data_IF_184023149763
#
_entry.id   IF_184023149763
#
_cell.length_a   1.000
_cell.length_b   1.000
_cell.length_c   1.000
_cell.angle_alpha   90.00
_cell.angle_beta   90.00
_cell.angle_gamma   90.00
#
_symmetry.space_group_name_H-M   'P 1'
#
loop_
_entity.id
_entity.type
_entity.pdbx_description
1 polymer ?
#
# COMPACT_ATOMS: atom_id res chain seq x y z
N UNK A 1 2.79 29.25 -28.32
CA UNK A 1 3.29 27.81 -27.91
C UNK A 1 2.25 26.59 -27.63
N UNK A 2 2.07 25.17 -28.74
CA UNK A 2 1.43 24.28 -28.60
C UNK A 2 1.56 23.95 -27.16
N UNK A 3 0.17 24.24 -26.26
CA UNK A 3 0.07 23.30 -25.34
C UNK A 3 0.25 21.72 -25.89
N UNK A 4 1.50 21.12 -25.62
CA UNK A 4 1.07 19.28 -25.11
C UNK A 4 0.31 19.24 -24.44
N UNK A 5 -0.81 18.67 -24.92
CA UNK A 5 -1.99 18.08 -23.40
C UNK A 5 -0.80 16.73 -23.16
N UNK A 6 -0.99 16.65 -21.83
CA UNK A 6 0.06 15.97 -20.99
C UNK A 6 -1.43 15.23 -20.53
N UNK A 7 -1.66 14.37 -21.46
CA UNK A 7 -2.57 13.21 -20.84
C UNK A 7 -2.17 12.43 -19.65
N UNK A 8 -1.90 12.94 -18.03
CA UNK A 8 -1.35 12.42 -17.30
C UNK A 8 -2.90 12.24 -16.12
N UNK A 9 -3.37 11.61 -15.83
CA UNK A 9 -4.35 11.20 -15.46
C UNK A 9 -4.41 10.85 -13.51
N UNK A 10 -5.35 10.69 -12.81
CA UNK A 10 -4.72 10.69 -11.23
C UNK A 10 -5.33 8.91 -11.23
N UNK A 11 -4.97 8.40 -10.42
CA UNK A 11 -5.18 6.88 -10.48
C UNK A 11 -6.40 6.37 -10.23
N UNK A 12 -6.74 5.49 -10.31
CA UNK A 12 -7.99 4.70 -9.86
C UNK A 12 -8.11 3.41 -9.72
N UNK A 13 -9.36 3.39 -9.17
CA UNK A 13 -9.27 1.74 -8.88
C UNK A 13 -8.64 0.89 -10.01
N UNK A 14 -7.58 -0.30 -9.52
CA UNK A 14 -7.43 -1.07 -10.99
C UNK A 14 -6.70 -2.29 -10.06
N UNK A 15 -6.84 -3.47 -10.86
CA UNK A 15 -5.75 -4.57 -10.13
C UNK A 15 -5.65 -5.62 -10.97
N UNK A 16 -4.57 -6.72 -10.71
CA UNK A 16 -4.36 -7.71 -11.78
C UNK A 16 -5.09 -8.94 -10.66
N UNK A 17 -5.82 -9.95 -10.23
CA UNK A 17 -6.30 -11.45 -9.89
C UNK A 17 -5.38 -12.14 -10.30
N UNK A 18 -4.56 -12.93 -9.89
CA UNK A 18 -3.47 -14.13 -10.70
C UNK A 18 -3.82 -15.41 -9.42
N UNK A 19 -4.50 -16.03 -10.48
CA UNK A 19 -4.70 -17.55 -9.57
C UNK A 19 -3.80 -18.38 -9.67
N UNK A 20 -4.45 -19.38 -9.43
CA UNK A 20 -3.36 -20.75 -8.47
C UNK A 20 -2.87 -20.99 -9.48
N UNK A 21 -3.85 -21.46 -10.90
CA UNK A 21 -3.92 -22.08 -12.04
C UNK A 21 -2.65 -21.02 -13.45
N UNK A 22 -2.52 -19.79 -13.00
CA UNK A 22 -1.55 -18.71 -13.06
C UNK A 22 -2.35 -17.65 -14.10
N UNK A 23 -3.90 -18.02 -14.84
CA UNK A 23 -4.71 -17.08 -14.84
C UNK A 23 -4.93 -15.54 -14.34
N UNK A 24 -4.56 -15.01 -15.09
CA UNK A 24 -4.98 -13.53 -14.98
C UNK A 24 -6.33 -12.65 -15.08
N UNK A 25 -6.64 -11.74 -14.05
CA UNK A 25 -8.16 -11.74 -14.24
C UNK A 25 -7.55 -9.47 -13.96
N UNK A 26 -8.43 -9.39 -15.13
CA UNK A 26 -8.46 -7.66 -15.25
C UNK A 26 -9.52 -7.25 -13.99
N UNK A 27 -9.15 -6.28 -12.62
CA UNK A 27 -10.29 -5.98 -11.66
C UNK A 27 -10.10 -4.63 -12.34
N UNK A 28 -11.06 -4.03 -12.66
CA UNK A 28 -11.34 -2.30 -13.09
C UNK A 28 -12.73 -2.13 -13.24
N UNK A 29 -12.68 -0.39 -13.20
CA UNK A 29 -14.35 -0.04 -13.17
C UNK A 29 -15.28 -1.02 -14.57
N UNK A 30 -16.52 -0.96 -14.74
CA UNK A 30 -16.90 -1.69 -15.59
C UNK A 30 -16.58 -3.44 -16.19
N UNK A 31 -15.96 -3.52 -15.13
CA UNK A 31 -15.37 -5.74 -15.08
C UNK A 31 -15.80 -5.67 -14.13
N UNK A 32 -16.98 -6.47 -14.03
CA UNK A 32 -17.79 -7.70 -13.07
C UNK A 32 -16.88 -8.75 -13.06
N UNK A 33 -16.57 -9.65 -12.06
CA UNK A 33 -15.60 -10.99 -12.23
C UNK A 33 -16.32 -11.76 -10.84
N UNK A 34 -17.13 -13.03 -11.35
CA UNK A 34 -17.90 -14.22 -10.15
C UNK A 34 -17.07 -15.10 -10.67
N UNK A 35 -16.72 -15.72 -9.60
CA UNK A 35 -16.02 -17.43 -9.25
C UNK A 35 -16.30 -17.93 -8.10
N UNK A 36 -16.91 -19.15 -8.03
CA UNK A 36 -17.56 -19.96 -6.95
C UNK A 36 -17.48 -18.77 -5.71
N UNK A 37 -16.44 -18.88 -4.57
CA UNK A 37 -15.96 -17.81 -3.53
C UNK A 37 -15.62 -16.39 -3.72
N UNK A 38 -15.55 -16.20 -4.75
CA UNK A 38 -14.54 -14.59 -5.19
C UNK A 38 -15.79 -13.98 -5.79
N UNK A 39 -15.86 -12.61 -5.70
CA UNK A 39 -16.67 -11.57 -6.26
C UNK A 39 -16.19 -10.58 -6.61
N UNK A 40 -16.27 -9.47 -7.66
CA UNK A 40 -15.69 -8.29 -7.95
C UNK A 40 -16.10 -7.77 -8.34
N UNK A 41 -16.28 -6.24 -8.54
CA UNK A 41 -17.45 -4.85 -9.10
C UNK A 41 -16.61 -4.11 -9.59
N UNK A 42 -15.11 -4.48 -9.79
CA UNK A 42 -13.83 -3.37 -10.18
C UNK A 42 -13.98 -2.22 -9.26
N UNK A 43 -14.05 -2.17 -8.26
CA UNK A 43 -13.60 -1.52 -6.95
C UNK A 43 -12.75 -2.02 -6.03
N UNK A 44 -13.27 -3.36 -5.66
CA UNK A 44 -12.75 -4.30 -4.83
C UNK A 44 -13.19 -5.62 -4.93
N UNK A 45 -12.59 -6.70 -4.00
CA UNK A 45 -12.82 -7.99 -4.03
C UNK A 45 -12.79 -8.64 -3.01
N UNK A 46 -13.91 -8.94 -3.16
CA UNK A 46 -14.79 -10.20 -1.97
C UNK A 46 -14.47 -11.45 -1.76
N UNK A 47 -14.00 -12.15 -0.81
CA UNK A 47 -13.87 -13.34 -0.81
C UNK A 47 -15.22 -13.81 0.22
N UNK A 48 -16.07 -14.63 0.09
CA UNK A 48 -16.64 -15.36 0.90
C UNK A 48 -16.02 -16.96 1.83
N UNK A 49 -16.65 -17.51 2.44
CA UNK A 49 -15.96 -18.38 3.40
C UNK A 49 -16.93 -19.17 2.39
N UNK A 50 -15.79 -20.74 2.08
CA UNK A 50 -16.52 -21.58 1.00
C UNK A 50 -17.62 -22.74 2.25
N UNK A 51 -18.64 -23.48 1.66
CA UNK A 51 -19.25 -24.09 2.72
C UNK A 51 -18.70 -25.68 3.66
N UNK A 52 -17.46 -26.09 2.65
CA UNK A 52 -17.25 -26.91 2.42
C UNK A 52 -15.35 -26.80 3.21
N UNK A 53 -14.37 -27.41 4.33
CA UNK A 53 -13.69 -27.13 4.87
C UNK A 53 -12.56 -28.07 4.13
N UNK A 54 -12.62 -29.12 3.10
CA UNK A 54 -11.94 -29.97 2.69
C UNK A 54 -10.82 -29.57 1.15
N UNK A 55 -11.03 -28.24 1.15
CA UNK A 55 -10.17 -27.82 -0.05
C UNK A 55 -8.35 -27.74 0.04
N UNK A 56 -7.65 -28.09 -0.81
CA UNK A 56 -6.20 -27.63 -0.34
C UNK A 56 -6.27 -25.82 -0.38
N UNK A 57 -5.20 -25.40 0.16
CA UNK A 57 -4.79 -24.54 -0.03
C UNK A 57 -4.29 -23.36 -1.20
N UNK A 58 -5.58 -23.05 -1.78
CA UNK A 58 -4.50 -22.47 -3.00
C UNK A 58 -4.61 -20.88 -2.86
N UNK A 59 -3.29 -20.42 -3.30
CA UNK A 59 -2.63 -18.87 -2.94
C UNK A 59 -3.21 -17.98 -4.33
N UNK A 60 -3.54 -16.48 -3.68
CA UNK A 60 -3.94 -16.13 -5.06
C UNK A 60 -2.73 -14.71 -4.67
N UNK A 61 -2.22 -14.05 -6.01
CA UNK A 61 -2.06 -12.62 -6.15
C UNK A 61 -2.54 -11.60 -6.44
N UNK A 62 -2.73 -10.60 -5.85
CA UNK A 62 -3.06 -9.40 -6.05
C UNK A 62 -2.25 -8.17 -6.57
N UNK A 63 -2.26 -8.03 -7.66
CA UNK A 63 -1.52 -6.74 -8.18
C UNK A 63 -1.82 -5.57 -8.32
N UNK A 64 -0.91 -4.87 -7.75
CA UNK A 64 -1.39 -3.15 -8.08
C UNK A 64 -0.81 -2.56 -9.15
N UNK A 65 -0.96 -2.13 -10.40
CA UNK A 65 0.29 -1.81 -10.88
C UNK A 65 0.10 -0.42 -10.36
N UNK A 66 1.18 0.41 -10.82
CA UNK A 66 1.14 2.51 -11.02
C UNK A 66 0.00 2.95 -11.67
N UNK A 67 -0.49 4.04 -11.05
CA UNK A 67 -1.99 4.62 -10.84
C UNK A 67 -3.32 3.68 -10.41
N UNK A 68 -2.84 2.31 -9.80
CA UNK A 68 -3.71 1.90 -9.17
C UNK A 68 -3.93 1.93 -8.02
N UNK A 69 -5.12 1.65 -7.11
CA UNK A 69 -4.99 1.11 -5.82
C UNK A 69 -6.18 -0.07 -5.83
N UNK A 70 -6.50 -0.73 -4.61
CA UNK A 70 -7.42 -1.19 -5.02
C UNK A 70 -7.93 -1.87 -2.93
N UNK A 71 -9.24 -2.88 -2.87
CA UNK A 71 -9.55 -2.95 -1.63
C UNK A 71 -9.83 -4.37 -2.11
N UNK A 72 -9.42 -6.03 -0.98
CA UNK A 72 -9.81 -7.06 -1.00
C UNK A 72 -10.29 -6.97 0.63
N UNK A 73 -11.26 -8.13 0.45
CA UNK A 73 -12.23 -8.14 1.69
C UNK A 73 -11.53 -9.87 1.49
N UNK A 74 -10.82 -10.36 2.35
CA UNK A 74 -10.80 -11.74 2.74
C UNK A 74 -11.60 -12.55 3.11
N UNK A 75 -11.39 -14.21 3.11
CA UNK A 75 -12.35 -15.01 3.54
C UNK A 75 -12.17 -14.79 5.01
N UNK A 76 -11.76 -14.65 5.78
CA UNK A 76 -11.77 -14.25 7.61
C UNK A 76 -12.99 -12.66 7.64
N UNK A 77 -13.01 -12.18 6.66
CA UNK A 77 -13.57 -10.72 7.04
C UNK A 77 -12.70 -9.37 6.99
N UNK A 78 -11.21 -9.57 6.84
CA UNK A 78 -10.12 -8.59 6.86
C UNK A 78 -10.18 -8.09 5.85
N UNK A 79 -10.06 -6.74 6.09
CA UNK A 79 -9.84 -5.87 4.77
C UNK A 79 -8.80 -5.19 4.91
N UNK A 80 -8.07 -5.48 2.83
CA UNK A 80 -6.94 -4.98 3.18
C UNK A 80 -6.76 -3.86 1.98
N UNK A 81 -6.79 -2.38 2.06
CA UNK A 81 -6.60 -1.43 0.82
C UNK A 81 -5.12 -1.96 0.77
N UNK A 82 -4.77 -1.95 -0.78
CA UNK A 82 -3.30 -1.65 -1.53
C UNK A 82 -3.28 -0.35 -1.91
N UNK A 83 -2.29 0.42 -1.78
CA UNK A 83 -1.84 1.14 -2.91
C UNK A 83 -1.12 1.08 -3.83
N UNK A 84 -0.71 2.35 -4.96
CA UNK A 84 -0.05 1.59 -6.23
C UNK A 84 1.03 1.16 -6.00
N UNK A 85 1.33 0.20 -7.02
CA UNK A 85 2.56 -0.27 -7.26
C UNK A 85 3.00 -1.50 -6.12
N UNK A 86 1.82 -2.24 -5.74
CA UNK A 86 1.83 -3.53 -4.36
C UNK A 86 1.22 -4.33 -4.91
N UNK A 87 2.00 -5.83 -3.89
CA UNK A 87 1.40 -7.18 -4.62
C UNK A 87 1.51 -7.79 -3.34
N UNK A 88 0.11 -8.38 -2.88
CA UNK A 88 -0.30 -9.13 -1.92
C UNK A 88 -0.59 -10.33 -2.33
N UNK A 89 0.14 -11.67 -1.88
CA UNK A 89 -0.02 -13.05 -2.15
C UNK A 89 -1.06 -13.42 -0.68
N UNK A 90 -1.85 -14.22 -0.85
CA UNK A 90 -3.07 -14.58 0.55
C UNK A 90 -3.65 -15.87 -0.30
N UNK A 91 -4.01 -16.71 0.84
CA UNK A 91 -5.03 -17.92 0.65
C UNK A 91 -6.22 -17.40 0.09
N UNK A 92 -6.30 -17.98 -0.43
CA UNK A 92 -8.48 -18.60 -0.79
C UNK A 92 -9.20 -18.29 0.06
N UNK A 93 -8.81 -19.44 1.09
CA UNK A 93 -9.17 -19.04 2.09
C UNK A 93 -8.72 -19.54 3.42
N UNK A 94 -8.77 -19.39 4.95
CA UNK A 94 -8.05 -19.40 5.90
C UNK A 94 -8.66 -20.68 6.49
N UNK A 95 -7.66 -22.05 6.88
CA UNK A 95 -8.20 -23.30 7.67
C UNK A 95 -8.84 -22.43 8.95
N UNK A 96 -9.69 -23.80 9.74
CA UNK A 96 -10.63 -23.22 10.56
C UNK A 96 -9.26 -23.63 12.03
N UNK A 97 -9.26 -22.74 12.72
CA UNK A 97 -8.10 -22.81 14.08
C UNK A 97 -6.83 -22.66 13.73
N UNK A 98 -6.18 -22.29 12.49
CA UNK A 98 -5.03 -22.06 12.22
C UNK A 98 -4.33 -20.63 11.96
N UNK A 99 -2.89 -20.63 11.84
CA UNK A 99 -2.93 -19.04 11.60
C UNK A 99 -3.00 -17.98 10.49
N UNK A 100 -3.90 -17.64 10.61
CA UNK A 100 -4.73 -16.96 9.07
C UNK A 100 -3.38 -16.13 8.56
N UNK A 101 -2.45 -16.43 7.23
CA UNK A 101 -1.52 -16.20 7.19
C UNK A 101 -1.67 -15.44 5.67
N UNK A 102 -0.70 -14.20 5.40
CA UNK A 102 -0.94 -13.12 4.13
C UNK A 102 0.71 -13.09 3.99
N UNK A 103 0.75 -12.06 2.79
CA UNK A 103 2.16 -11.88 2.34
C UNK A 103 2.11 -10.80 1.76
N UNK A 104 2.44 -9.54 2.36
CA UNK A 104 3.06 -8.28 1.42
C UNK A 104 4.49 -8.58 0.79
N UNK A 105 4.25 -8.63 -0.17
CA UNK A 105 5.73 -9.41 -1.41
C UNK A 105 6.45 -7.90 -1.74
N UNK A 106 5.59 -6.74 -1.84
CA UNK A 106 6.17 -5.38 -2.04
C UNK A 106 4.89 -4.65 -1.65
N UNK A 107 5.15 -3.36 -1.11
CA UNK A 107 4.72 -1.92 -1.88
C UNK A 107 3.54 -1.42 -0.51
N UNK A 108 2.74 -0.85 -0.25
CA UNK A 108 2.44 -0.34 0.50
C UNK A 108 0.86 -0.61 0.81
N UNK A 109 0.52 -0.94 2.19
CA UNK A 109 -1.11 -1.98 2.43
C UNK A 109 -1.73 -1.79 3.98
N UNK A 110 -2.53 -1.18 3.82
CA UNK A 110 -3.31 -0.99 4.78
C UNK A 110 -4.44 -1.97 5.54
N UNK A 111 -4.31 -2.33 6.73
CA UNK A 111 -4.76 -3.83 7.09
C UNK A 111 -5.93 -3.29 8.13
N UNK A 112 -7.39 -3.41 8.05
CA UNK A 112 -8.11 -3.59 9.22
C UNK A 112 -8.69 -5.08 9.49
N UNK A 113 -7.91 -5.58 10.23
CA UNK A 113 -7.71 -7.26 10.58
C UNK A 113 -8.86 -7.66 11.39
N UNK A 114 -9.32 -8.52 10.90
CA UNK A 114 -10.71 -9.13 11.62
C UNK A 114 -10.18 -9.59 13.13
N UNK A 115 -11.23 -9.48 14.25
CA UNK A 115 -11.29 -10.16 15.67
C UNK A 115 -10.87 -11.13 15.56
N UNK A 116 -9.47 -12.00 16.09
CA UNK A 116 -9.20 -12.98 16.54
C UNK A 116 -10.63 -13.87 17.60
N UNK A 117 -11.58 -12.95 18.39
CA UNK A 117 -12.57 -13.22 18.80
C UNK A 117 -13.91 -14.28 17.99
N UNK A 118 -13.66 -13.52 16.74
CA UNK A 118 -14.84 -14.35 15.86
C UNK A 118 -14.08 -15.16 14.51
N UNK A 119 -12.28 -15.25 14.77
CA UNK A 119 -11.81 -16.06 14.62
C UNK A 119 -11.17 -17.52 15.16
N UNK A 120 -11.87 -17.70 16.31
CA UNK A 120 -11.25 -19.00 17.24
C UNK A 120 -9.75 -19.01 17.92
N UNK A 121 -9.49 -17.71 18.22
CA UNK A 121 -8.40 -16.72 19.19
C UNK A 121 -7.00 -17.30 18.02
N UNK A 122 -7.40 -17.42 16.76
CA UNK A 122 -6.22 -17.50 15.68
C UNK A 122 -5.43 -15.94 15.62
N UNK A 123 -4.39 -15.86 15.43
CA UNK A 123 -3.07 -15.14 15.00
C UNK A 123 -3.63 -14.72 13.95
N UNK A 124 -3.52 -13.44 13.22
CA UNK A 124 -3.09 -13.04 11.67
C UNK A 124 -1.23 -12.66 11.73
N UNK A 125 -0.88 -13.27 10.66
CA UNK A 125 0.35 -13.03 10.09
C UNK A 125 0.25 -12.23 8.80
N UNK A 126 1.49 -11.28 9.13
CA UNK A 126 1.55 -10.62 7.48
C UNK A 126 3.21 -10.62 7.59
N UNK A 127 3.49 -11.26 6.27
CA UNK A 127 4.84 -11.55 5.84
C UNK A 127 5.22 -10.45 4.75
N UNK A 128 6.93 -10.47 5.10
CA UNK A 128 7.11 -9.30 4.41
C UNK A 128 8.82 -9.67 4.28
N UNK A 129 9.50 -9.66 3.72
CA UNK A 129 11.13 -9.95 3.15
C UNK A 129 12.14 -9.79 4.56
N UNK A 130 11.89 -8.70 5.02
CA UNK A 130 12.61 -8.87 6.32
C UNK A 130 11.77 -8.37 7.56
N UNK A 131 10.83 -8.68 8.03
CA UNK A 131 9.80 -8.79 8.50
C UNK A 131 8.40 -9.73 9.15
N UNK A 132 8.19 -9.95 9.92
CA UNK A 132 6.93 -10.62 10.59
C UNK A 132 6.19 -9.62 11.17
N UNK A 133 4.75 -9.53 10.65
CA UNK A 133 3.88 -8.81 11.78
C UNK A 133 2.76 -9.86 12.13
N UNK A 134 2.64 -9.99 13.46
CA UNK A 134 1.82 -10.50 14.28
C UNK A 134 0.33 -9.83 14.94
N UNK A 135 -0.43 -10.18 14.35
CA UNK A 135 -1.77 -9.05 15.58
C UNK A 135 -2.71 -10.24 15.92
N UNK A 136 -4.10 -10.06 16.18
CA UNK A 136 -5.33 -10.41 17.32
C UNK A 136 -6.70 -9.69 16.59
N UNK A 137 -6.41 -8.43 16.09
CA UNK A 137 -7.40 -7.41 15.59
C UNK A 137 -7.16 -6.38 15.55
N UNK A 138 -6.70 -5.66 14.21
CA UNK A 138 -5.71 -4.86 14.60
C UNK A 138 -5.93 -3.83 13.58
N UNK A 139 -5.79 -2.30 13.87
CA UNK A 139 -5.92 -1.45 12.39
C UNK A 139 -4.30 -1.22 11.69
N UNK A 140 -3.87 -1.43 10.97
CA UNK A 140 -2.07 -1.41 11.12
C UNK A 140 -1.80 -0.77 9.80
N UNK A 141 -0.51 0.27 9.00
CA UNK A 141 0.01 -0.19 7.52
C UNK A 141 1.44 -0.45 7.61
N UNK A 142 1.37 -1.39 6.76
CA UNK A 142 3.07 -1.35 6.16
C UNK A 142 3.06 -0.85 4.92
N UNK A 143 4.19 -0.41 4.88
CA UNK A 143 5.14 0.20 3.76
C UNK A 143 6.37 -0.15 3.84
N UNK A 144 6.67 -0.93 2.20
CA UNK A 144 7.42 -2.01 2.04
C UNK A 144 7.74 -2.15 0.40
N UNK A 145 8.30 -0.75 -0.23
CA UNK A 145 8.28 -1.14 -1.29
C UNK A 145 9.89 -1.32 -2.07
N UNK A 146 9.75 -1.75 -2.92
CA UNK A 146 11.83 -2.31 -3.16
C UNK A 146 12.80 -1.10 -2.74
N UNK A 147 12.42 -0.37 -3.58
CA UNK A 147 13.45 1.23 -4.00
C UNK A 147 13.50 2.02 -2.75
N UNK A 148 12.52 1.53 -1.49
CA UNK A 148 12.42 2.43 -0.10
C UNK A 148 13.61 1.82 0.54
N UNK A 149 14.55 2.98 1.24
CA UNK A 149 14.97 2.04 1.81
C UNK A 149 15.73 1.51 3.24
N UNK A 150 14.09 2.12 3.72
CA UNK A 150 13.19 1.87 4.88
C UNK A 150 12.01 1.05 4.80
N UNK A 151 11.81 -0.12 5.51
CA UNK A 151 10.07 -0.44 5.68
C UNK A 151 9.31 0.25 7.20
N UNK A 152 8.38 0.30 7.05
CA UNK A 152 7.78 1.07 7.93
C UNK A 152 6.49 0.32 8.08
N UNK A 153 6.40 0.06 9.26
CA UNK A 153 5.00 -0.42 10.22
C UNK A 153 4.51 0.44 10.96
N UNK A 154 3.23 1.16 11.19
CA UNK A 154 2.51 2.10 11.56
C UNK A 154 1.06 1.23 12.44
N UNK A 155 1.40 1.32 13.50
CA UNK A 155 0.12 1.26 14.47
C UNK A 155 -0.81 2.07 14.49
N UNK A 156 -2.34 2.18 14.23
CA UNK A 156 -3.31 2.81 14.35
C UNK A 156 -4.03 2.67 15.50
N UNK A 157 -4.88 1.00 15.28
CA UNK A 157 -5.24 0.43 16.92
C UNK A 157 -5.02 -0.53 17.17
N UNK A 158 -4.80 -1.27 18.29
CA UNK A 158 -4.85 -2.42 18.73
C UNK A 158 -3.20 -2.69 19.26
N UNK A 159 -2.81 -3.84 19.06
CA UNK A 159 -1.24 -4.01 19.36
C UNK A 159 -0.62 -4.97 18.39
N UNK A 160 0.54 -4.72 17.44
CA UNK A 160 1.48 -5.50 16.83
C UNK A 160 2.21 -5.57 17.33
N UNK A 161 3.13 -7.30 17.08
CA UNK A 161 4.42 -7.64 17.62
C UNK A 161 4.89 -7.38 15.75
N UNK A 162 6.19 -6.98 15.60
CA UNK A 162 7.09 -6.70 14.56
C UNK A 162 8.07 -7.24 14.78
N UNK A 163 8.41 -8.33 14.12
CA UNK A 163 9.77 -9.19 14.38
C UNK A 163 10.32 -9.45 12.85
N UNK A 164 11.99 -8.65 13.14
CA UNK A 164 12.68 -9.07 11.87
C UNK A 164 13.47 -10.34 12.15
N UNK A 165 14.63 -10.63 11.16
CA UNK A 165 15.81 -11.65 11.41
C UNK A 165 16.29 -12.27 13.08
N UNK A 166 16.40 -10.92 13.71
CA UNK A 166 16.93 -10.93 14.83
C UNK A 166 16.55 -10.40 15.94
N UNK A 167 15.36 -9.44 15.75
CA UNK A 167 14.88 -8.49 16.73
C UNK A 167 13.40 -8.78 16.94
N UNK A 168 12.44 -8.62 18.07
CA UNK A 168 11.13 -8.15 17.79
C UNK A 168 10.91 -6.97 18.89
N UNK A 169 10.03 -6.35 18.66
CA UNK A 169 9.48 -4.76 19.41
C UNK A 169 7.50 -5.19 18.88
N UNK A 170 6.92 -4.54 19.90
CA UNK A 170 5.66 -4.60 20.51
C UNK A 170 5.16 -2.81 19.99
N UNK A 171 4.44 -2.74 19.11
CA UNK A 171 4.32 -1.18 18.82
C UNK A 171 2.87 -0.96 19.60
N UNK A 172 2.59 0.03 20.10
CA UNK A 172 1.43 0.87 20.88
C UNK A 172 0.71 1.42 19.68
N UNK A 173 -0.49 1.63 19.31
CA UNK A 173 -1.15 2.71 18.81
C UNK A 173 -0.39 4.21 18.81
N UNK A 174 0.01 4.94 17.65
CA UNK A 174 0.36 5.78 17.23
C UNK A 174 2.04 5.64 17.33
N UNK A 175 2.44 4.63 17.22
CA UNK A 175 4.09 4.12 16.98
C UNK A 175 4.18 3.55 15.30
N UNK A 176 5.35 3.67 14.97
CA UNK A 176 5.49 3.30 13.97
C UNK A 176 7.07 2.76 14.54
N UNK A 177 7.47 1.11 13.48
CA UNK A 177 9.04 0.66 13.59
C UNK A 177 9.29 1.16 12.33
N UNK A 178 10.40 1.30 12.24
CA UNK A 178 11.33 1.71 11.25
C UNK A 178 12.27 -0.09 11.09
N UNK A 179 12.55 -0.28 10.15
CA UNK A 179 13.04 -1.41 9.75
C UNK A 179 14.54 -0.65 8.49
N UNK A 180 15.59 -0.91 8.69
CA UNK A 180 16.56 -0.86 7.84
C UNK A 180 17.27 -2.50 7.27
N UNK A 181 16.87 -2.93 6.13
CA UNK A 181 17.21 -4.40 5.44
C UNK A 181 18.83 -4.46 6.00
N UNK A 182 19.41 -3.99 5.83
CA UNK A 182 20.62 -4.14 5.85
C UNK A 182 21.28 -3.98 7.27
N UNK A 183 20.57 -3.85 8.25
CA UNK A 183 21.46 -2.86 9.85
C UNK A 183 20.10 -4.09 10.88
N UNK A 184 19.65 -4.96 10.58
CA UNK A 184 18.75 -5.50 11.22
C UNK A 184 18.15 -5.11 12.70
N UNK A 185 18.26 -3.73 12.56
CA UNK A 185 17.70 -2.78 13.97
C UNK A 185 16.12 -2.23 13.26
N UNK A 186 15.50 -2.47 14.45
CA UNK A 186 14.06 -1.95 14.49
C UNK A 186 14.06 -0.62 15.73
N UNK A 187 14.01 0.67 14.66
CA UNK A 187 13.85 1.88 15.34
C UNK A 187 12.15 1.91 15.63
N UNK A 188 11.78 2.53 16.92
CA UNK A 188 9.88 3.00 17.12
C UNK A 188 9.92 4.24 17.07
N UNK A 189 9.23 4.94 16.65
CA UNK A 189 9.04 6.32 16.70
C UNK A 189 7.44 6.75 17.20
N UNK A 190 6.89 7.32 17.97
CA UNK A 190 5.87 8.13 18.03
C UNK A 190 5.55 8.96 16.66
N UNK A 191 4.37 8.99 16.08
CA UNK A 191 4.09 10.01 15.07
C UNK A 191 2.46 9.76 14.80
N UNK A 192 2.58 11.19 13.93
CA UNK A 192 1.24 11.49 13.49
C UNK A 192 0.39 10.20 12.27
N UNK A 193 -0.06 9.66 12.66
CA UNK A 193 -0.90 8.34 11.83
C UNK A 193 -1.58 8.20 10.59
N UNK A 194 -2.14 9.58 10.65
CA UNK A 194 -2.89 10.08 9.97
C UNK A 194 -2.21 10.43 8.10
N UNK A 195 -1.01 11.10 8.38
CA UNK A 195 -0.21 11.00 7.26
C UNK A 195 0.17 9.71 6.48
N UNK A 196 0.54 8.62 7.20
CA UNK A 196 1.01 7.51 6.87
C UNK A 196 -0.53 6.36 6.28
N UNK A 197 -1.53 7.07 6.35
CA UNK A 197 -2.99 6.08 6.27
C UNK A 197 -3.76 7.20 5.29
N UNK A 198 -3.88 8.41 4.93
CA UNK A 198 -4.53 8.96 4.89
C UNK A 198 -4.90 8.77 3.32
N UNK A 199 -3.80 8.04 2.38
CA UNK A 199 -4.21 7.93 1.14
C UNK A 199 -5.18 6.71 1.23
N UNK A 200 -5.51 5.99 1.91
CA UNK A 200 -6.84 5.17 1.79
C UNK A 200 -8.23 5.73 1.67
N UNK A 201 -8.26 7.27 2.26
CA UNK A 201 -8.93 8.23 2.11
C UNK A 201 -9.23 9.05 0.99
N UNK A 202 -8.51 8.77 0.01
CA UNK A 202 -8.61 9.87 -0.90
C UNK A 202 -7.31 10.97 -0.60
N UNK A 203 -6.56 11.07 0.19
CA UNK A 203 -5.83 12.51 0.50
C UNK A 203 -4.05 11.55 0.56
N UNK A 204 -3.53 12.53 -0.28
CA UNK A 204 -1.95 12.31 0.24
C UNK A 204 -1.50 13.66 1.31
N UNK A 205 -0.63 13.25 2.39
CA UNK A 205 -0.44 14.52 3.43
C UNK A 205 1.04 14.04 3.99
N UNK A 206 1.51 15.17 3.47
CA UNK A 206 3.05 15.28 3.62
C UNK A 206 3.17 16.38 5.06
N UNK A 207 4.07 16.14 5.62
CA UNK A 207 4.75 16.90 7.04
C UNK A 207 6.21 16.78 6.98
N UNK A 208 7.15 17.80 6.53
CA UNK A 208 8.67 18.01 6.31
C UNK A 208 9.04 16.74 5.99
N UNK A 209 8.91 16.52 4.46
CA UNK A 209 8.96 15.14 3.93
C UNK A 209 9.85 15.71 3.22
N UNK A 210 11.07 14.99 2.40
CA UNK A 210 11.85 15.09 1.42
C UNK A 210 11.33 15.31 0.03
N UNK A 211 11.50 16.12 -0.99
CA UNK A 211 10.84 16.39 -2.46
C UNK A 211 10.66 15.04 -2.84
N UNK A 212 12.10 14.11 -3.29
CA UNK A 212 12.12 12.88 -3.44
C UNK A 212 11.33 11.89 -3.01
N UNK A 213 10.68 11.98 -1.61
CA UNK A 213 9.81 10.75 -1.01
C UNK A 213 8.64 11.69 -1.87
N UNK A 214 8.12 12.78 -1.83
CA UNK A 214 7.08 13.12 -1.87
C UNK A 214 6.72 12.83 -3.47
N UNK A 215 7.95 12.97 -4.53
CA UNK A 215 8.14 13.04 -5.65
C UNK A 215 7.29 11.00 -5.77
N UNK A 216 8.22 10.44 -5.55
CA UNK A 216 7.93 8.81 -5.34
C UNK A 216 6.59 8.26 -5.31
N UNK A 217 5.79 9.20 -4.30
CA UNK A 217 3.96 8.89 -3.97
C UNK A 217 3.66 9.29 -5.42
N UNK A 218 4.13 10.63 -5.39
CA UNK A 218 3.22 10.76 -6.90
C UNK A 218 3.27 10.26 -8.22
N UNK A 219 4.64 9.92 -8.28
CA UNK A 219 5.36 9.21 -9.52
C UNK A 219 4.47 7.52 -9.34
N UNK A 220 4.07 7.14 -8.35
CA UNK A 220 3.58 6.09 -7.99
C UNK A 220 2.15 6.11 -8.65
N UNK A 221 1.31 7.10 -7.78
CA UNK A 221 -0.34 7.47 -8.23
C UNK A 221 -0.70 7.75 -9.48
N UNK A 222 0.34 8.78 -10.09
CA UNK A 222 0.07 9.48 -11.49
C UNK A 222 0.65 8.11 -12.61
N UNK A 223 1.44 7.20 -12.51
CA UNK A 223 1.98 6.48 -13.29
C UNK A 223 3.13 7.50 -14.38
N UNK A 224 3.74 8.34 -13.40
CA UNK A 224 4.85 9.08 -14.12
C UNK A 224 6.04 9.09 -13.45
N UNK A 225 7.01 8.79 -14.54
CA UNK A 225 8.72 8.44 -13.83
C UNK A 225 9.35 10.20 -13.67
N UNK A 226 10.31 10.31 -12.42
CA UNK A 226 10.38 11.86 -12.02
C UNK A 226 11.54 11.28 -12.42
N UNK A 227 12.91 12.50 -12.73
CA UNK A 227 14.00 13.21 -12.76
C UNK A 227 14.28 14.16 -12.38
N UNK A 228 15.12 14.00 -11.20
CA UNK A 228 15.81 15.52 -10.46
C UNK A 228 17.04 16.03 -11.33
N UNK A 229 16.92 16.79 -12.44
CA UNK A 229 18.22 17.44 -12.77
C UNK A 229 19.03 17.84 -11.60
N UNK A 230 18.62 18.97 -10.62
CA UNK A 230 19.51 18.98 -9.88
C UNK A 230 19.11 17.86 -8.03
N UNK A 231 20.31 17.12 -8.05
CA UNK A 231 20.15 15.90 -7.03
C UNK A 231 20.12 17.26 -5.79
N UNK A 232 20.21 18.41 -5.45
CA UNK A 232 20.00 19.17 -3.98
C UNK A 232 18.72 19.23 -3.78
N UNK A 233 17.87 19.24 -4.79
CA UNK A 233 16.65 19.51 -4.69
C UNK A 233 15.77 18.35 -3.90
N UNK A 234 16.13 17.49 -4.41
CA UNK A 234 15.88 15.89 -3.81
C UNK A 234 15.49 16.18 -1.80
N UNK A 235 16.44 17.06 -1.53
CA UNK A 235 16.33 17.15 0.04
C UNK A 235 15.85 17.91 0.59
N UNK A 236 14.91 19.19 -0.35
CA UNK A 236 14.08 20.49 -0.01
C UNK A 236 12.50 19.30 1.14
N UNK A 237 12.63 19.95 1.92
CA UNK A 237 11.53 19.96 2.82
C UNK A 237 10.01 19.99 2.71
N UNK A 238 9.25 19.29 2.54
CA UNK A 238 7.89 20.45 1.75
C UNK A 238 6.43 19.57 2.89
N UNK A 239 5.83 20.55 3.09
CA UNK A 239 4.59 20.04 3.91
C UNK A 239 3.46 20.41 3.48
N UNK A 240 2.23 19.24 3.19
CA UNK A 240 0.94 19.98 2.79
C UNK A 240 -0.45 18.25 2.69
N UNK A 241 -1.44 18.57 1.84
CA UNK A 241 -2.16 17.96 1.71
C UNK A 241 -3.02 18.15 0.60
N UNK A 242 -2.89 17.14 -0.56
CA UNK A 242 -3.39 16.75 -1.61
C UNK A 242 -4.30 15.81 -1.49
N UNK A 243 -5.58 16.48 -2.38
CA UNK A 243 -6.77 15.04 -2.93
C UNK A 243 -6.01 14.57 -3.91
N UNK A 244 -6.30 13.08 -4.02
CA UNK A 244 -5.72 12.48 -4.71
C UNK A 244 -6.63 12.68 -6.09
N UNK A 245 -7.35 13.21 -5.79
CA UNK A 245 -8.05 12.81 -7.65
C UNK A 245 -7.47 14.45 -8.20
N UNK A 246 -7.41 15.51 -7.84
CA UNK A 246 -6.55 16.17 -8.12
C UNK A 246 -5.39 15.85 -9.68
N UNK A 247 -5.54 17.02 -9.95
CA UNK A 247 -4.12 17.00 -10.99
C UNK A 247 -2.97 17.15 -11.07
N UNK A 248 -2.26 16.54 -11.29
CA UNK A 248 -0.52 16.51 -10.75
C UNK A 248 -0.36 17.79 -11.28
N UNK A 249 -0.44 18.35 -12.88
CA UNK A 249 -0.14 19.65 -12.42
C UNK A 249 -0.25 21.00 -12.12
N UNK A 250 -1.61 20.45 -11.05
CA UNK A 250 -2.12 21.88 -10.06
C UNK A 250 -0.93 21.26 -8.85
N UNK A 251 -0.79 19.89 -7.98
CA UNK A 251 0.40 19.66 -6.91
C UNK A 251 1.30 19.93 -7.36
N UNK A 252 1.84 20.16 -8.42
CA UNK A 252 3.12 20.44 -9.04
C UNK A 252 3.61 21.44 -8.78
N UNK A 253 2.33 22.69 -9.13
CA UNK A 253 2.23 24.07 -9.09
C UNK A 253 2.14 24.96 -7.79
N UNK A 254 1.48 23.80 -7.19
CA UNK A 254 1.50 24.36 -5.14
C UNK A 254 2.55 23.81 -4.73
N UNK A 255 3.68 23.18 -5.14
CA UNK A 255 4.60 22.88 -4.81
C UNK A 255 6.05 23.69 -5.24
N UNK A 256 5.89 24.19 -6.20
CA UNK A 256 6.97 25.12 -7.17
C UNK A 256 6.88 26.58 -6.56
N UNK A 257 5.43 26.92 -6.23
CA UNK A 257 4.81 28.32 -5.46
C UNK A 257 5.48 28.12 -3.97
N UNK A 258 5.77 27.07 -3.34
CA UNK A 258 6.38 26.82 -2.00
C UNK A 258 7.40 26.48 -1.44
N UNK A 259 8.41 26.02 -2.86
CA UNK A 259 9.49 25.54 -2.67
C UNK A 259 10.33 26.37 -3.79
N UNK A 260 11.86 25.56 -4.24
CA UNK A 260 12.50 26.70 -4.84
C UNK A 260 12.57 25.71 -5.95
N UNK A 261 11.61 24.91 -6.55
CA UNK A 261 11.72 23.79 -7.30
C UNK A 261 11.30 24.13 -8.46
N UNK A 262 11.40 24.23 -10.04
CA UNK A 262 10.87 24.78 -10.92
C UNK A 262 10.59 22.92 -11.69
N UNK A 263 9.60 22.90 -12.18
CA UNK A 263 9.24 21.32 -13.42
C UNK A 263 8.60 21.33 -14.89
N UNK A 264 8.53 20.30 -14.89
CA UNK A 264 8.28 20.42 -16.61
C UNK A 264 8.08 18.39 -16.40
N UNK A 265 6.58 19.00 -17.57
CA UNK A 265 6.13 17.46 -17.70
C UNK A 265 6.10 17.56 -19.26
N UNK A 266 6.87 16.05 -19.69
CA UNK A 266 7.15 15.89 -21.01
C UNK A 266 6.88 14.51 -21.25
N UNK A 267 6.49 14.16 -22.53
CA UNK A 267 6.49 12.86 -22.68
C UNK A 267 6.03 11.35 -21.20
N UNK A 268 5.54 11.80 -20.54
CA UNK A 268 4.45 11.00 -19.56
C UNK A 268 5.92 11.19 -18.49
N UNK A 269 6.77 12.10 -18.49
CA UNK A 269 7.76 12.20 -17.45
C UNK A 269 7.52 13.55 -16.85
N UNK A 270 8.12 13.79 -15.72
CA UNK A 270 8.38 15.15 -14.53
C UNK A 270 9.52 15.34 -14.15
N UNK A 271 9.99 16.17 -15.47
CA UNK A 271 11.93 16.50 -15.15
C UNK A 271 11.97 17.59 -13.43
N UNK A 272 12.37 17.46 -12.82
CA UNK A 272 12.38 18.67 -11.86
C UNK A 272 14.10 19.45 -11.79
N UNK A 273 14.27 20.88 -11.81
CA UNK A 273 15.10 21.74 -12.14
C UNK A 273 15.27 22.64 -10.81
#
# INVERSE_FOLDING_TARGET
KVATQNNIHAGTNKATLTLEDGSKIALEKGQNYINNNIKSNGKELIYSTPATTKQSISYNYLTIPRGGQFLVNLSDGTKVWLNSDSQLKYPTNFIEGETRTVELVYGEAYFDVSPSTINNGTKFKVLNNHQTIEVLGTEFNIKAYKEDTHILTTLVEGKVMVTNHTNSTVLKPNQQSIITPNNNKIIVNTINVYNEISWKDGVFSFKNKPLKEIMMVLSRWYNVDVNFKNKNIEHELFGGSFDKTQNIEEILTMIQNATNMSFIIQNGQVIIE
#
